data_IF_566717221608
#
_entry.id   IF_566717221608
#
_cell.length_a   1.000
_cell.length_b   1.000
_cell.length_c   1.000
_cell.angle_alpha   90.00
_cell.angle_beta   90.00
_cell.angle_gamma   90.00
#
_symmetry.space_group_name_H-M   'P 1'
#
loop_
_entity.id
_entity.type
_entity.pdbx_description
1 polymer ?
#
# COMPACT_ATOMS: atom_id res chain seq x y z
N UNK A 1 -23.51 29.20 27.64
CA UNK A 1 -22.63 28.64 28.73
C UNK A 1 -22.39 27.17 27.73
N UNK A 2 -23.53 26.48 27.09
CA UNK A 2 -23.62 25.33 26.45
C UNK A 2 -23.35 25.80 25.27
N UNK A 3 -23.40 26.76 24.23
CA UNK A 3 -23.08 27.00 23.07
C UNK A 3 -21.54 27.10 22.55
N UNK A 4 -20.75 27.46 23.42
CA UNK A 4 -19.16 27.12 23.12
C UNK A 4 -18.81 25.84 22.70
N UNK A 5 -19.56 25.14 23.82
CA UNK A 5 -18.83 23.79 24.08
C UNK A 5 -19.27 23.09 22.77
N UNK A 6 -20.47 23.27 22.35
CA UNK A 6 -21.20 22.39 20.99
C UNK A 6 -20.27 22.95 19.96
N UNK A 7 -20.16 24.53 19.77
CA UNK A 7 -18.87 24.87 18.83
C UNK A 7 -17.51 24.15 18.51
N UNK A 8 -17.07 23.80 19.75
CA UNK A 8 -16.02 23.39 20.00
C UNK A 8 -15.89 22.08 19.26
N UNK A 9 -17.01 20.97 19.78
CA UNK A 9 -16.95 19.59 19.72
C UNK A 9 -17.15 19.64 18.07
N UNK A 10 -18.01 20.65 17.48
CA UNK A 10 -18.32 19.89 16.39
C UNK A 10 -17.16 20.96 15.13
N UNK A 11 -16.28 21.89 15.55
CA UNK A 11 -15.34 22.21 14.38
C UNK A 11 -13.63 22.39 14.75
N UNK A 12 -13.51 21.76 16.04
CA UNK A 12 -12.74 21.23 16.19
C UNK A 12 -11.87 19.76 15.33
N UNK A 13 -12.80 18.90 15.28
CA UNK A 13 -12.75 17.50 14.08
C UNK A 13 -12.23 18.63 12.77
N UNK A 14 -13.17 18.91 12.30
CA UNK A 14 -12.66 19.91 10.70
C UNK A 14 -11.08 20.61 10.97
N UNK A 15 -10.76 20.92 12.05
CA UNK A 15 -9.63 22.02 11.92
C UNK A 15 -8.34 21.11 12.40
N UNK A 16 -8.38 20.06 13.18
CA UNK A 16 -7.64 19.44 13.93
C UNK A 16 -7.16 17.81 13.43
N UNK A 17 -6.38 17.65 13.28
CA UNK A 17 -6.37 15.85 13.09
C UNK A 17 -6.30 14.94 14.59
N UNK A 18 -7.14 15.07 15.36
CA UNK A 18 -7.07 14.48 16.19
C UNK A 18 -6.19 12.90 16.19
N UNK A 19 -4.64 12.70 16.42
CA UNK A 19 -3.51 11.50 15.97
C UNK A 19 -4.51 10.33 16.70
N UNK A 20 -6.11 10.59 17.13
CA UNK A 20 -6.76 8.90 17.73
C UNK A 20 -6.89 8.04 16.90
N UNK A 21 -6.79 8.52 15.30
CA UNK A 21 -6.64 7.05 14.48
C UNK A 21 -5.77 5.74 14.54
N UNK A 22 -6.26 5.08 14.87
CA UNK A 22 -4.75 4.23 14.54
C UNK A 22 -4.12 4.38 13.28
N UNK A 23 -2.65 4.09 13.97
CA UNK A 23 -1.64 4.52 12.75
C UNK A 23 -2.11 3.33 11.94
N UNK A 24 -2.58 3.90 10.19
CA UNK A 24 -2.23 2.70 9.08
C UNK A 24 -1.04 2.13 9.62
N UNK A 25 -0.97 0.77 10.39
CA UNK A 25 0.21 -0.08 10.16
C UNK A 25 0.43 -0.30 8.82
N UNK A 26 1.95 0.09 8.19
CA UNK A 26 2.52 -0.68 7.65
C UNK A 26 2.35 -1.87 7.17
N UNK A 27 1.95 -2.80 6.42
CA UNK A 27 2.06 -4.17 5.94
C UNK A 27 3.77 -4.66 6.53
N UNK A 28 3.58 -5.29 7.52
CA UNK A 28 4.89 -5.83 7.68
C UNK A 28 5.79 -6.11 6.62
N UNK A 29 7.12 -5.87 7.01
CA UNK A 29 8.38 -6.21 5.48
C UNK A 29 8.30 -7.44 4.88
N UNK A 30 7.87 -8.75 5.91
CA UNK A 30 7.16 -9.06 4.89
C UNK A 30 5.80 -10.17 4.62
N UNK A 31 5.34 -9.16 4.87
CA UNK A 31 3.44 -9.47 4.96
C UNK A 31 3.39 -8.89 3.40
N UNK A 32 2.45 -9.74 3.01
CA UNK A 32 2.45 -9.47 1.17
C UNK A 32 1.09 -9.74 1.26
N UNK A 33 0.41 -8.67 1.20
CA UNK A 33 -1.19 -8.49 1.15
C UNK A 33 -1.67 -8.68 -0.49
N UNK A 34 -2.70 -9.38 -0.74
CA UNK A 34 -3.43 -10.26 -2.21
C UNK A 34 -4.56 -9.12 -1.65
N UNK A 35 -5.23 -8.40 -2.50
CA UNK A 35 -6.61 -8.10 -3.12
C UNK A 35 -6.97 -8.59 -4.25
N UNK A 36 -8.38 -8.69 -4.33
CA UNK A 36 -8.91 -9.54 -5.54
C UNK A 36 -9.80 -7.87 -6.10
N UNK A 37 -8.92 -7.68 -7.67
CA UNK A 37 -9.41 -6.47 -8.03
C UNK A 37 -10.64 -6.05 -9.01
N UNK A 38 -11.75 -7.39 -8.60
CA UNK A 38 -12.99 -7.64 -9.14
C UNK A 38 -12.81 -8.20 -10.43
N UNK A 39 -12.26 -8.07 -11.56
CA UNK A 39 -12.20 -8.37 -12.67
C UNK A 39 -11.01 -9.66 -13.17
N UNK A 40 -10.90 -10.51 -12.06
CA UNK A 40 -9.91 -11.41 -12.25
C UNK A 40 -8.25 -11.34 -11.82
N UNK A 41 -8.07 -10.02 -11.71
CA UNK A 41 -6.71 -9.36 -11.13
C UNK A 41 -6.64 -9.28 -9.72
N UNK A 42 -5.29 -10.38 -9.27
CA UNK A 42 -4.69 -9.93 -7.75
C UNK A 42 -4.05 -8.75 -7.85
N UNK A 43 -4.34 -8.06 -6.87
CA UNK A 43 -3.25 -6.84 -6.29
C UNK A 43 -2.34 -7.28 -5.07
N UNK A 44 -1.07 -6.89 -5.62
CA UNK A 44 -0.11 -7.77 -4.12
C UNK A 44 0.53 -6.46 -4.08
N UNK A 45 0.57 -6.02 -2.52
CA UNK A 45 1.33 -5.98 -1.95
C UNK A 45 2.88 -5.60 -1.39
N UNK A 46 3.68 -5.48 -1.80
CA UNK A 46 5.45 -5.80 -1.51
C UNK A 46 5.75 -4.38 -0.72
N UNK A 47 6.14 -4.90 0.38
CA UNK A 47 7.03 -3.94 0.67
C UNK A 47 8.14 -3.18 0.04
N UNK A 48 8.35 -1.98 0.29
CA UNK A 48 9.77 -1.85 -0.59
C UNK A 48 11.19 -2.36 0.11
N UNK A 49 11.82 -2.79 1.40
CA UNK A 49 12.35 -3.44 1.75
C UNK A 49 12.83 -4.80 1.33
N UNK A 50 11.67 -5.54 0.56
CA UNK A 50 12.17 -6.71 -0.32
C UNK A 50 12.05 -6.60 -1.54
N UNK A 51 12.24 -5.20 -2.09
CA UNK A 51 12.83 -5.10 -2.92
C UNK A 51 14.17 -3.97 -3.56
N UNK A 52 15.43 -4.67 -3.38
CA UNK A 52 16.58 -3.95 -3.11
C UNK A 52 16.56 -2.79 -4.08
N UNK A 53 16.36 -3.27 -5.26
CA UNK A 53 16.99 -2.26 -6.66
C UNK A 53 16.00 -1.39 -6.69
N UNK A 54 16.46 -0.25 -7.08
CA UNK A 54 16.09 0.57 -7.55
C UNK A 54 15.95 1.25 -9.35
N UNK A 55 16.53 0.28 -9.62
CA UNK A 55 16.36 0.69 -11.19
C UNK A 55 15.10 -0.28 -11.94
N UNK A 56 14.74 0.35 -12.63
CA UNK A 56 12.75 0.63 -13.26
C UNK A 56 13.13 -1.53 -13.76
N UNK A 57 14.15 -1.43 -14.08
CA UNK A 57 14.41 -2.93 -15.01
C UNK A 57 14.38 -4.04 -13.96
N UNK A 58 15.42 -3.58 -12.96
CA UNK A 58 15.75 -4.66 -11.81
C UNK A 58 14.76 -4.45 -10.61
N UNK A 59 14.07 -3.49 -10.38
CA UNK A 59 12.67 -3.60 -9.83
C UNK A 59 11.90 -4.57 -10.36
N UNK A 60 11.48 -4.75 -11.70
CA UNK A 60 10.36 -5.43 -11.82
C UNK A 60 11.15 -6.94 -12.63
N UNK A 61 12.25 -6.85 -12.06
CA UNK A 61 12.87 -8.85 -12.10
C UNK A 61 12.38 -8.70 -10.48
N UNK A 62 13.28 -8.06 -9.50
CA UNK A 62 12.98 -8.42 -7.82
C UNK A 62 11.39 -8.50 -7.49
N UNK A 63 10.47 -8.43 -8.03
CA UNK A 63 9.04 -8.30 -7.65
C UNK A 63 8.64 -9.31 -8.60
N UNK A 64 8.90 -9.35 -9.71
CA UNK A 64 8.27 -10.80 -10.08
C UNK A 64 8.89 -11.75 -9.16
N UNK A 65 10.06 -12.11 -9.08
CA UNK A 65 11.09 -13.05 -7.91
C UNK A 65 9.90 -13.32 -6.28
N UNK A 66 9.89 -12.35 -6.39
CA UNK A 66 8.80 -12.38 -4.93
C UNK A 66 7.58 -12.51 -4.98
N UNK A 67 6.94 -12.31 -5.92
CA UNK A 67 5.82 -12.74 -6.52
C UNK A 67 5.13 -14.16 -6.54
N UNK A 68 6.03 -14.43 -7.18
CA UNK A 68 6.25 -15.90 -8.33
C UNK A 68 6.04 -17.07 -7.08
N UNK A 69 6.28 -16.90 -6.12
CA UNK A 69 6.11 -17.96 -4.65
C UNK A 69 4.35 -18.43 -4.26
N UNK A 70 3.82 -17.07 -4.30
CA UNK A 70 2.79 -17.00 -4.23
C UNK A 70 1.45 -16.78 -5.12
N UNK A 71 1.91 -16.14 -6.51
CA UNK A 71 0.83 -16.03 -7.30
C UNK A 71 1.03 -17.29 -8.62
N UNK A 72 2.00 -17.83 -8.51
CA UNK A 72 2.59 -18.78 -9.46
C UNK A 72 2.57 -17.97 -10.96
N UNK A 73 2.63 -18.70 -11.79
CA UNK A 73 2.90 -18.52 -13.36
C UNK A 73 2.16 -17.04 -13.82
N UNK A 74 2.39 -15.86 -13.04
CA UNK A 74 1.58 -14.69 -13.39
C UNK A 74 2.22 -13.83 -14.24
N UNK A 75 1.70 -12.86 -15.15
CA UNK A 75 1.70 -11.88 -15.99
C UNK A 75 1.23 -10.64 -14.98
N UNK A 76 2.51 -9.55 -14.98
CA UNK A 76 2.75 -8.50 -14.37
C UNK A 76 2.13 -7.22 -15.32
N UNK A 77 0.74 -7.14 -14.90
CA UNK A 77 0.09 -6.20 -15.85
C UNK A 77 0.38 -4.75 -15.09
N UNK A 78 0.52 -4.48 -14.13
CA UNK A 78 1.07 -2.93 -13.86
C UNK A 78 1.91 -2.95 -12.30
N UNK A 79 3.03 -2.30 -12.27
CA UNK A 79 3.32 -1.74 -10.65
C UNK A 79 3.18 -0.22 -10.56
N UNK A 80 3.34 -0.19 -9.11
CA UNK A 80 2.92 1.54 -9.00
C UNK A 80 3.89 1.10 -7.20
N UNK A 81 4.84 2.31 -7.45
CA UNK A 81 5.39 2.57 -6.18
C UNK A 81 4.74 3.60 -5.19
N UNK A 82 3.86 3.32 -4.00
CA UNK A 82 3.31 4.01 -3.13
C UNK A 82 4.42 4.63 -2.63
N UNK A 83 4.34 5.92 -2.45
CA UNK A 83 5.48 6.61 -1.84
C UNK A 83 4.53 7.29 -0.32
N UNK A 84 5.04 7.48 0.84
CA UNK A 84 4.65 7.91 2.36
C UNK A 84 5.80 8.30 3.02
N UNK A 85 5.71 9.93 2.77
CA UNK A 85 6.71 10.72 3.54
C UNK A 85 7.65 10.88 2.19
N UNK A 86 7.56 10.89 1.16
CA UNK A 86 8.81 10.96 -0.15
C UNK A 86 9.31 9.73 -0.04
N UNK A 87 9.10 8.63 0.29
CA UNK A 87 9.47 7.79 0.10
C UNK A 87 8.93 6.36 -0.18
N UNK A 88 9.52 5.52 -0.94
CA UNK A 88 8.90 4.79 -1.93
C UNK A 88 8.69 3.45 -0.36
N UNK A 89 7.68 3.08 0.24
CA UNK A 89 7.00 2.69 1.56
C UNK A 89 6.94 1.08 0.89
N UNK A 90 6.16 1.32 -0.19
CA UNK A 90 4.98 0.00 -0.82
C UNK A 90 5.27 0.02 -2.15
N UNK A 91 5.15 -1.00 -2.77
CA UNK A 91 5.12 -1.42 -4.76
C UNK A 91 3.58 -2.31 -4.34
N UNK A 92 2.51 -1.60 -5.38
CA UNK A 92 1.24 -2.23 -5.57
C UNK A 92 1.21 -2.58 -7.01
N UNK A 93 0.95 -4.04 -6.64
CA UNK A 93 1.25 -4.82 -8.47
C UNK A 93 -0.04 -5.80 -8.67
N UNK A 94 -0.47 -5.17 -9.70
CA UNK A 94 -1.35 -5.35 -10.69
C UNK A 94 -0.65 -6.71 -11.42
N UNK A 95 -1.48 -8.27 -10.56
CA UNK A 95 -0.91 -9.35 -11.65
C UNK A 95 -2.12 -9.51 -12.32
N UNK A 96 -2.37 -10.99 -13.56
CA UNK A 96 -3.09 -11.15 -13.99
C UNK A 96 -2.86 -12.55 -14.23
N UNK A 97 -4.05 -13.35 -13.72
CA UNK A 97 -3.74 -15.29 -13.97
C UNK A 97 -3.60 -15.72 -14.67
N UNK A 98 -3.35 -16.31 -15.91
CA UNK A 98 -3.31 -17.34 -16.91
C UNK A 98 -3.95 -18.63 -16.55
#
# INVERSE_FOLDING_TARGET
MVTLILLFIFLAPFKIEFNDKPAERMPHPTGIVAYPDGQHGLVFEVASSAVPSKEPDAVKGDLSRAIEPYAGKADIVRYEAVREHGKVSLYRVWIQRR
#
